data_IF_723037229906
#
_entry.id   IF_723037229906
#
_cell.length_a   1.000
_cell.length_b   1.000
_cell.length_c   1.000
_cell.angle_alpha   90.00
_cell.angle_beta   90.00
_cell.angle_gamma   90.00
#
_symmetry.space_group_name_H-M   'P 1'
#
loop_
_entity.id
_entity.type
_entity.pdbx_description
1 polymer ?
#
# COMPACT_ATOMS: atom_id res chain seq x y z
N UNK A 1 -10.80 -17.35 5.84
CA UNK A 1 -10.79 -17.42 7.09
C UNK A 1 -12.44 -17.12 7.24
N UNK A 2 -13.14 -17.25 6.31
CA UNK A 2 -14.40 -16.73 6.86
C UNK A 2 -14.71 -15.28 7.37
N UNK A 3 -13.81 -14.39 7.33
CA UNK A 3 -13.59 -13.18 8.38
C UNK A 3 -13.46 -12.00 7.53
N UNK A 4 -14.10 -10.85 7.79
CA UNK A 4 -13.77 -9.75 6.46
C UNK A 4 -13.03 -8.89 7.47
N UNK A 5 -11.61 -9.26 7.26
CA UNK A 5 -10.24 -8.65 7.94
C UNK A 5 -10.19 -7.25 7.56
N UNK A 6 -10.92 -7.00 6.03
CA UNK A 6 -10.10 -5.73 5.78
C UNK A 6 -11.07 -4.17 6.46
N UNK A 7 -12.93 -5.01 5.70
CA UNK A 7 -13.27 -4.58 6.55
C UNK A 7 -13.92 -4.19 7.89
N UNK A 8 -13.13 -5.43 9.20
CA UNK A 8 -13.09 -4.99 10.56
C UNK A 8 -11.97 -4.23 10.79
N UNK A 9 -10.98 -3.84 9.90
CA UNK A 9 -9.84 -2.81 9.97
C UNK A 9 -10.43 -1.52 9.82
N UNK A 10 -10.90 -1.43 8.73
CA UNK A 10 -11.35 -0.30 8.69
C UNK A 10 -12.25 0.50 9.23
N UNK A 11 -13.39 -0.42 9.53
CA UNK A 11 -14.25 0.56 10.64
C UNK A 11 -13.45 0.71 11.50
N UNK A 12 -12.68 -0.30 12.71
CA UNK A 12 -11.94 0.27 13.63
C UNK A 12 -11.34 1.90 13.26
N UNK A 13 -10.62 2.13 11.85
CA UNK A 13 -10.00 3.16 12.02
C UNK A 13 -10.74 4.41 11.63
N UNK A 14 -12.19 3.88 10.91
CA UNK A 14 -12.32 4.90 9.87
C UNK A 14 -14.20 5.49 10.68
N UNK A 15 -14.49 4.38 11.17
CA UNK A 15 -16.27 4.94 12.00
C UNK A 15 -16.61 3.66 10.59
N UNK A 16 -18.22 4.33 11.02
CA UNK A 16 -19.04 3.37 10.02
C UNK A 16 -18.43 3.20 8.74
N UNK A 17 -18.71 2.33 8.04
CA UNK A 17 -18.43 1.86 6.53
C UNK A 17 -19.89 1.88 5.74
N UNK A 18 -19.57 2.10 4.44
CA UNK A 18 -20.40 1.43 3.19
C UNK A 18 -20.08 0.22 3.28
N UNK A 19 -20.62 -0.70 2.79
CA UNK A 19 -21.02 -1.90 2.83
C UNK A 19 -19.75 -2.02 1.43
N UNK A 20 -18.85 -3.20 1.17
CA UNK A 20 -17.96 -2.98 -0.29
C UNK A 20 -18.60 -2.94 -1.33
N UNK A 21 -18.34 -2.86 -1.94
CA UNK A 21 -18.64 -3.47 -3.55
C UNK A 21 -18.38 -4.53 -3.93
N UNK A 22 -19.39 -5.31 -5.02
CA UNK A 22 -19.30 -6.47 -5.71
C UNK A 22 -17.98 -6.94 -6.39
N UNK A 23 -17.76 -5.79 -7.23
CA UNK A 23 -16.82 -5.38 -7.58
C UNK A 23 -15.55 -3.93 -7.58
N UNK A 24 -14.46 -4.39 -7.60
CA UNK A 24 -13.44 -2.85 -8.17
C UNK A 24 -13.33 -2.61 -9.19
N UNK A 25 -13.49 -1.65 -9.43
CA UNK A 25 -13.65 -0.56 -11.05
C UNK A 25 -13.02 0.10 -10.82
N UNK A 26 -11.71 0.83 -9.87
CA UNK A 26 -10.85 2.11 -10.01
C UNK A 26 -9.92 1.27 -10.85
N UNK A 27 -8.70 1.85 -11.34
CA UNK A 27 -7.46 2.15 -11.58
C UNK A 27 -6.25 1.62 -10.63
N UNK A 28 -5.91 0.35 -11.03
CA UNK A 28 -4.19 0.09 -10.33
C UNK A 28 -2.90 1.13 -10.82
N UNK A 29 -2.64 2.01 -10.10
CA UNK A 29 -1.29 2.83 -11.31
C UNK A 29 -0.33 2.29 -10.60
N UNK A 30 1.24 2.41 -11.02
CA UNK A 30 2.00 2.23 -10.87
C UNK A 30 2.99 3.36 -10.58
N UNK A 31 3.46 3.04 -9.55
CA UNK A 31 4.57 4.02 -9.17
C UNK A 31 5.66 4.36 -8.71
N UNK A 32 6.52 4.92 -9.11
CA UNK A 32 7.85 4.75 -8.79
C UNK A 32 8.80 5.15 -7.91
N UNK A 33 9.66 4.25 -6.92
CA UNK A 33 10.06 3.99 -5.29
C UNK A 33 11.59 4.14 -6.13
N UNK A 34 11.81 5.46 -5.71
CA UNK A 34 13.12 5.87 -6.06
C UNK A 34 14.28 5.28 -4.76
N UNK A 35 13.72 5.54 -3.72
CA UNK A 35 14.86 6.07 -2.58
C UNK A 35 16.09 4.98 -2.44
N UNK A 36 17.20 5.82 -2.43
CA UNK A 36 18.24 4.90 -2.12
C UNK A 36 18.72 4.30 -0.49
N UNK A 37 19.13 2.69 -0.58
CA UNK A 37 19.17 2.03 0.37
C UNK A 37 18.00 1.84 1.04
N UNK A 38 16.61 1.84 0.89
CA UNK A 38 15.63 1.57 1.14
C UNK A 38 15.24 -0.08 1.00
N UNK A 39 16.26 -0.87 0.23
CA UNK A 39 15.97 -2.06 -0.07
C UNK A 39 14.74 -2.37 -0.68
N UNK A 40 13.46 -1.12 -1.52
CA UNK A 40 12.35 -1.40 -2.06
C UNK A 40 12.71 -1.97 -3.26
N UNK A 41 11.28 -2.09 -3.73
CA UNK A 41 11.44 -2.42 -5.19
C UNK A 41 11.39 -1.54 -5.49
N UNK A 42 11.14 -1.31 -7.22
CA UNK A 42 11.48 0.10 -8.59
C UNK A 42 9.88 0.33 -8.34
N UNK A 43 8.87 -0.57 -8.54
CA UNK A 43 7.25 0.07 -8.46
C UNK A 43 7.08 -0.55 -7.08
N UNK A 44 6.00 0.76 -7.11
CA UNK A 44 4.48 0.35 -5.58
C UNK A 44 3.26 0.60 -6.67
N UNK A 45 2.30 0.38 -6.07
CA UNK A 45 0.76 0.71 -6.60
C UNK A 45 0.04 1.56 -5.52
N UNK A 46 -0.64 1.92 -6.58
CA UNK A 46 -2.03 2.30 -5.30
C UNK A 46 -3.27 2.25 -6.76
N UNK A 47 -4.36 1.49 -6.09
CA UNK A 47 -5.72 1.29 -6.05
C UNK A 47 -6.63 2.88 -6.17
N UNK A 48 -6.98 3.41 -6.99
CA UNK A 48 -7.43 4.42 -7.19
C UNK A 48 -9.11 4.52 -7.74
N UNK A 49 -10.15 4.37 -6.93
CA UNK A 49 -11.57 4.57 -7.51
C UNK A 49 -11.89 5.59 -8.18
N UNK A 50 -12.68 5.22 -9.38
CA UNK A 50 -13.62 6.33 -9.99
C UNK A 50 -13.64 7.93 -9.74
N UNK A 51 -14.14 7.51 -8.65
CA UNK A 51 -14.74 9.04 -7.94
C UNK A 51 -13.42 9.60 -6.93
N UNK A 52 -12.32 9.25 -7.02
CA UNK A 52 -11.42 9.99 -6.32
C UNK A 52 -10.52 9.92 -7.60
N UNK A 53 -10.49 9.47 -9.01
CA UNK A 53 -9.67 9.83 -10.23
C UNK A 53 -10.80 11.13 -11.06
N UNK A 54 -11.95 11.15 -10.76
CA UNK A 54 -12.95 12.73 -11.23
C UNK A 54 -12.76 13.69 -10.04
N UNK A 55 -11.94 13.56 -9.21
CA UNK A 55 -11.75 14.83 -7.84
C UNK A 55 -12.60 14.87 -6.72
N UNK A 56 -13.28 13.73 -6.43
CA UNK A 56 -13.63 13.81 -4.96
C UNK A 56 -13.00 13.55 -4.06
N UNK A 57 -13.45 14.39 -2.48
CA UNK A 57 -12.41 14.12 -1.94
C UNK A 57 -11.81 12.61 -1.30
N UNK A 58 -10.72 12.15 -1.10
CA UNK A 58 -10.52 10.95 -0.83
C UNK A 58 -9.45 10.63 0.27
N UNK A 59 -9.67 9.69 0.89
CA UNK A 59 -9.03 9.58 1.76
C UNK A 59 -8.00 8.27 1.37
N UNK A 60 -6.57 8.42 2.40
CA UNK A 60 -5.08 7.75 1.72
C UNK A 60 -5.04 6.53 2.85
N UNK A 61 -5.41 5.30 2.61
CA UNK A 61 -5.29 3.93 2.94
C UNK A 61 -3.88 3.30 2.98
N UNK A 62 -2.76 3.20 3.88
CA UNK A 62 -1.31 2.47 2.72
C UNK A 62 -1.30 1.13 3.60
N UNK A 63 -1.27 0.38 2.83
CA UNK A 63 -1.65 -1.01 3.01
C UNK A 63 -0.30 -2.08 3.18
N UNK A 64 0.67 -2.45 3.86
CA UNK A 64 1.66 -2.82 3.70
C UNK A 64 1.35 -4.51 3.89
N UNK A 65 2.25 -5.31 2.82
CA UNK A 65 2.71 -6.52 2.52
C UNK A 65 3.06 -7.16 3.85
N UNK A 66 3.43 -8.58 3.99
CA UNK A 66 3.87 -9.80 4.60
C UNK A 66 4.66 -9.97 4.10
N UNK A 67 5.84 -10.41 4.39
CA UNK A 67 7.05 -11.40 3.72
C UNK A 67 6.56 -12.05 3.12
N UNK A 68 7.79 -12.47 1.95
CA UNK A 68 7.20 -13.75 0.71
C UNK A 68 6.01 -12.69 0.20
N UNK A 69 5.43 -11.51 0.42
CA UNK A 69 3.94 -11.07 -0.24
C UNK A 69 4.31 -9.71 -0.71
N UNK A 70 5.42 -9.69 -1.36
CA UNK A 70 5.69 -8.26 -2.57
C UNK A 70 5.38 -8.77 -4.08
N UNK A 71 4.86 -8.41 -4.68
CA UNK A 71 4.29 -8.85 -6.05
C UNK A 71 5.44 -9.62 -6.92
N UNK A 72 7.09 -9.51 -6.78
CA UNK A 72 7.60 -10.17 -7.73
C UNK A 72 7.60 -11.76 -6.61
N UNK A 73 6.82 -11.90 -5.37
CA UNK A 73 6.56 -13.25 -4.91
C UNK A 73 5.79 -13.78 -5.85
N UNK A 74 3.83 -13.15 -5.21
CA UNK A 74 2.96 -13.42 -5.40
C UNK A 74 1.88 -12.93 -6.63
N UNK A 75 2.50 -12.41 -7.61
CA UNK A 75 2.05 -11.62 -8.43
C UNK A 75 1.13 -10.35 -7.67
N UNK A 76 -0.06 -10.13 -8.63
CA UNK A 76 -0.95 -9.44 -7.50
C UNK A 76 -1.77 -9.48 -6.85
N UNK A 77 -1.68 -11.03 -6.29
CA UNK A 77 -2.70 -11.64 -5.29
C UNK A 77 -2.72 -10.77 -3.87
N UNK A 78 -1.80 -9.93 -3.52
CA UNK A 78 -1.88 -8.96 -2.55
C UNK A 78 -2.21 -7.67 -2.59
N UNK A 79 -2.39 -6.94 -3.74
CA UNK A 79 -2.72 -5.67 -4.13
C UNK A 79 -4.18 -6.25 -4.11
N UNK A 80 -4.15 -7.21 -4.80
CA UNK A 80 -6.22 -7.82 -5.41
C UNK A 80 -6.60 -8.20 -4.59
N UNK A 81 -6.53 -9.30 -3.76
CA UNK A 81 -7.37 -10.07 -2.99
C UNK A 81 -7.44 -9.96 -1.61
N UNK A 82 -6.60 -8.84 -0.67
CA UNK A 82 -7.27 -8.34 0.50
C UNK A 82 -8.48 -8.05 0.61
N UNK A 83 -9.69 -7.44 -0.45
CA UNK A 83 -10.48 -7.15 0.25
C UNK A 83 -10.90 -5.30 0.03
N UNK A 84 -9.34 -4.85 0.34
CA UNK A 84 -9.12 -3.30 0.68
C UNK A 84 -9.87 -2.10 -0.92
N UNK A 85 -9.90 -3.13 -2.05
CA UNK A 85 -10.41 -2.41 -3.14
C UNK A 85 -11.46 -2.48 -3.05
N UNK A 86 -12.24 -3.19 -2.91
CA UNK A 86 -13.92 -3.06 -2.68
C UNK A 86 -14.49 -2.48 -1.68
N UNK A 87 -13.59 -1.88 -0.60
CA UNK A 87 -13.80 -0.91 0.46
C UNK A 87 -13.79 0.72 -0.16
N UNK A 88 -12.70 0.70 -0.84
CA UNK A 88 -12.02 1.66 -1.41
C UNK A 88 -13.16 2.15 -2.24
N UNK A 89 -13.90 1.21 -3.43
CA UNK A 89 -14.62 1.40 -3.84
C UNK A 89 -16.21 2.38 -4.09
N UNK A 90 -16.33 2.12 -2.61
CA UNK A 90 -17.66 2.29 -1.95
C UNK A 90 -17.49 3.89 -0.88
N UNK A 91 -15.81 3.68 0.02
CA UNK A 91 -15.84 4.53 0.66
C UNK A 91 -14.94 5.71 0.58
N UNK A 92 -14.62 5.85 -0.54
CA UNK A 92 -13.82 7.33 -1.24
C UNK A 92 -12.33 7.04 -0.45
N UNK A 93 -12.31 5.79 -0.97
CA UNK A 93 -10.27 5.13 -0.01
C UNK A 93 -9.41 5.36 -1.56
N UNK A 94 -8.55 6.32 -1.55
CA UNK A 94 -7.06 5.15 -2.45
C UNK A 94 -6.40 4.09 -1.56
N UNK A 95 -6.07 3.58 -2.12
CA UNK A 95 -5.16 2.48 -1.04
C UNK A 95 -3.98 2.16 -1.72
N UNK A 96 -2.71 2.72 -0.99
CA UNK A 96 -1.36 2.40 -1.71
C UNK A 96 -0.72 1.35 -0.84
N UNK A 97 -0.02 0.48 -1.89
CA UNK A 97 0.47 -0.86 -1.33
C UNK A 97 2.07 -0.63 -2.17
N UNK A 98 3.07 -0.12 -0.93
CA UNK A 98 4.23 0.25 -1.45
C UNK A 98 5.03 -0.94 -1.04
N UNK A 99 6.11 -1.47 -1.85
CA UNK A 99 6.58 -2.78 -2.23
C UNK A 99 8.14 -2.95 -1.80
N UNK A 100 8.38 -3.96 -0.59
CA UNK A 100 9.54 -4.00 -0.04
C UNK A 100 9.90 -5.30 -0.64
N UNK A 101 11.49 -5.57 -1.20
CA UNK A 101 12.10 -6.25 -2.03
C UNK A 101 12.91 -7.05 -1.21
N UNK A 102 13.18 -8.48 -1.80
CA UNK A 102 14.82 -9.44 -1.87
C UNK A 102 16.00 -8.35 -1.39
N UNK A 103 16.34 -9.08 -0.39
CA UNK A 103 18.12 -8.74 -0.69
C UNK A 103 18.79 -10.13 0.23
N UNK A 104 20.01 -10.04 -0.09
CA UNK A 104 20.78 -10.84 0.38
C UNK A 104 20.68 -11.50 2.11
N UNK A 105 20.45 -10.37 2.87
CA UNK A 105 20.19 -10.53 4.62
C UNK A 105 18.52 -10.13 4.64
N UNK A 106 18.04 -10.36 3.78
CA UNK A 106 16.42 -9.84 3.79
C UNK A 106 15.52 -10.77 2.75
N UNK A 107 16.04 -11.84 2.42
CA UNK A 107 15.89 -13.23 1.15
C UNK A 107 14.22 -12.88 1.30
N UNK A 108 13.35 -12.55 2.03
CA UNK A 108 11.54 -12.90 1.99
C UNK A 108 11.30 -11.44 1.45
N UNK A 109 12.11 -10.81 1.62
CA UNK A 109 11.49 -8.91 1.08
C UNK A 109 10.36 -8.84 2.15
N UNK A 110 10.89 -8.81 3.31
CA UNK A 110 10.01 -7.89 4.66
C UNK A 110 10.09 -6.57 4.36
N UNK A 111 9.33 -6.18 4.89
CA UNK A 111 9.29 -4.32 5.73
C UNK A 111 10.96 -4.53 6.60
N UNK A 112 11.56 -3.42 6.88
CA UNK A 112 12.74 -3.30 7.94
C UNK A 112 11.86 -2.85 9.37
N UNK A 113 12.03 -4.10 10.28
CA UNK A 113 11.78 -4.26 11.64
C UNK A 113 13.41 -4.66 11.91
N UNK A 114 14.04 -4.87 11.48
CA UNK A 114 15.10 -5.64 12.38
C UNK A 114 16.48 -4.47 12.26
N UNK A 115 16.77 -3.75 11.10
CA UNK A 115 17.83 -2.61 10.60
C UNK A 115 18.54 -2.66 9.47
N UNK A 116 17.68 -3.69 8.84
CA UNK A 116 18.89 -3.80 7.12
C UNK A 116 19.22 -2.77 6.31
N UNK A 117 18.13 -1.60 7.22
CA UNK A 117 18.64 -0.61 6.18
C UNK A 117 19.57 0.48 7.02
N UNK A 118 20.23 0.26 7.97
CA UNK A 118 21.03 0.89 9.06
C UNK A 118 19.97 1.08 10.85
N UNK A 119 21.12 1.90 10.93
CA UNK A 119 20.00 2.21 12.90
C UNK A 119 19.00 2.91 12.79
N UNK A 120 18.67 3.92 11.66
CA UNK A 120 17.84 4.79 11.60
C UNK A 120 16.35 4.10 11.43
N UNK A 121 16.25 2.20 10.67
CA UNK A 121 15.64 1.90 10.56
C UNK A 121 13.84 2.03 11.22
N UNK A 122 13.86 2.52 12.27
CA UNK A 122 12.15 2.82 13.04
C UNK A 122 12.05 4.36 13.42
N UNK A 123 12.86 5.25 12.99
CA UNK A 123 12.77 6.68 13.11
C UNK A 123 12.07 7.56 11.55
N UNK A 124 11.94 8.42 11.59
CA UNK A 124 11.37 8.94 10.56
C UNK A 124 12.48 9.30 9.51
N UNK A 125 13.95 8.76 9.87
CA UNK A 125 15.03 8.82 8.88
C UNK A 125 15.17 7.83 8.54
N UNK A 126 14.06 6.67 8.59
CA UNK A 126 14.62 5.23 8.13
C UNK A 126 14.07 5.32 6.91
N UNK A 127 15.16 4.46 5.73
CA UNK A 127 14.87 4.67 4.28
C UNK A 127 13.60 3.83 3.77
N UNK A 128 13.49 3.00 4.38
CA UNK A 128 11.70 2.91 3.85
C UNK A 128 10.34 3.69 4.47
N UNK A 129 10.36 3.92 5.50
CA UNK A 129 9.52 5.53 5.64
C UNK A 129 9.69 6.47 5.08
N UNK A 130 10.69 7.10 4.24
CA UNK A 130 11.15 8.35 3.51
C UNK A 130 11.06 7.37 2.01
N UNK A 131 10.86 6.23 1.85
CA UNK A 131 10.44 5.92 0.07
C UNK A 131 8.57 5.89 -0.04
N UNK A 132 8.13 5.33 1.27
CA UNK A 132 6.95 5.40 1.48
C UNK A 132 6.17 7.30 1.28
N UNK A 133 6.96 7.89 2.32
CA UNK A 133 6.36 9.22 2.27
C UNK A 133 6.50 9.93 0.57
N UNK A 134 6.96 9.66 -0.23
CA UNK A 134 7.54 9.68 -1.58
C UNK A 134 6.65 9.57 -2.22
N UNK A 135 5.83 8.39 -1.88
CA UNK A 135 4.90 7.38 -2.71
C UNK A 135 3.60 8.40 -2.39
N UNK A 136 3.41 8.73 -1.41
CA UNK A 136 2.67 9.51 -0.94
C UNK A 136 2.51 10.85 -1.45
N UNK A 137 3.76 11.46 -1.45
CA UNK A 137 4.01 12.92 -2.09
C UNK A 137 3.42 12.70 -3.79
N UNK A 138 3.76 11.36 -4.37
CA UNK A 138 3.69 11.33 -5.79
C UNK A 138 2.31 11.53 -5.98
N UNK A 139 1.63 10.56 -5.11
CA UNK A 139 -0.13 10.66 -5.23
C UNK A 139 -0.74 11.74 -5.15
N UNK A 140 -0.15 12.91 -4.40
CA UNK A 140 -0.90 13.62 -3.95
C UNK A 140 -0.43 15.41 -4.80
N UNK A 141 -0.09 14.85 -5.56
CA UNK A 141 0.72 16.13 -6.31
C UNK A 141 -0.43 15.87 -7.48
N UNK A 142 -0.86 17.52 -8.06
CA UNK A 142 -2.12 17.42 -8.68
C UNK A 142 -1.38 18.00 -10.02
N UNK A 143 -1.45 17.27 -11.16
CA UNK A 143 -1.21 17.70 -12.64
C UNK A 143 -2.34 18.87 -12.46
#
# INVERSE_FOLDING_TARGET
>A
CQYDAAGALLQHLLGPLDAKADTSTGDMLELTQSQAGSLMAKTGYAYVPKRCKAGEPCQLHISFHGCKQHVAAVGDAYITQTGLNLYADSNNLVILYPQAAPSAFNPHGCWDWWGYTGEQYITTQAPQLQAVMLLVEQLMAKD
#
